data_IF_800801725425
#
_entry.id   IF_800801725425
#
_cell.length_a   1.000
_cell.length_b   1.000
_cell.length_c   1.000
_cell.angle_alpha   90.00
_cell.angle_beta   90.00
_cell.angle_gamma   90.00
#
_symmetry.space_group_name_H-M   'P 1'
#
loop_
_entity.id
_entity.type
_entity.pdbx_description
1 polymer ?
#
# COMPACT_ATOMS: atom_id res chain seq x y z
N UNK A 1 43.61 56.96 -27.30
CA UNK A 1 44.95 57.18 -27.51
C UNK A 1 45.30 56.06 -26.21
N UNK A 2 46.10 55.22 -25.95
CA UNK A 2 46.61 53.99 -26.79
C UNK A 2 46.34 52.68 -26.34
N UNK A 3 45.62 51.85 -26.87
CA UNK A 3 45.85 50.72 -27.01
C UNK A 3 46.62 49.29 -25.85
N UNK A 4 45.66 48.64 -25.67
CA UNK A 4 45.98 47.22 -25.28
C UNK A 4 47.00 46.55 -26.18
N UNK A 5 47.49 45.31 -25.68
CA UNK A 5 47.08 44.03 -26.07
C UNK A 5 47.21 43.07 -24.41
N UNK A 6 45.76 41.90 -24.68
CA UNK A 6 45.64 40.97 -24.01
C UNK A 6 46.57 39.88 -24.91
N UNK A 7 46.99 38.54 -24.44
CA UNK A 7 45.86 37.17 -24.07
C UNK A 7 46.84 36.39 -23.26
N UNK A 8 46.26 35.31 -22.99
CA UNK A 8 45.78 34.48 -23.80
C UNK A 8 44.68 33.62 -22.66
N UNK A 9 43.41 32.78 -23.28
CA UNK A 9 42.89 31.66 -22.57
C UNK A 9 43.33 29.95 -22.84
N UNK A 10 42.48 29.15 -22.08
CA UNK A 10 42.21 28.03 -22.53
C UNK A 10 41.35 27.51 -22.43
N UNK A 11 40.97 27.24 -24.11
CA UNK A 11 40.01 26.54 -24.95
C UNK A 11 38.77 25.22 -24.56
N UNK A 12 37.73 24.92 -24.05
CA UNK A 12 37.24 24.72 -25.05
C UNK A 12 37.19 23.05 -25.51
N UNK A 13 35.96 22.08 -25.22
CA UNK A 13 34.78 21.97 -26.08
C UNK A 13 34.47 21.03 -25.36
N UNK A 14 32.80 21.26 -24.89
CA UNK A 14 31.53 21.41 -25.94
C UNK A 14 30.92 19.86 -26.48
N UNK A 15 29.54 19.71 -25.95
CA UNK A 15 28.69 19.30 -26.17
C UNK A 15 28.28 17.82 -27.17
N UNK A 16 27.69 16.79 -26.78
CA UNK A 16 26.83 16.62 -27.27
C UNK A 16 25.86 15.47 -27.15
N UNK A 17 24.29 15.27 -26.96
CA UNK A 17 23.50 14.89 -26.98
C UNK A 17 23.85 13.65 -28.09
N UNK A 18 23.03 12.61 -26.92
CA UNK A 18 22.14 11.49 -27.73
C UNK A 18 21.98 10.18 -26.60
N UNK A 19 20.64 9.77 -26.53
CA UNK A 19 20.29 8.43 -27.00
C UNK A 19 20.90 7.74 -27.81
N UNK A 20 20.93 6.34 -27.67
CA UNK A 20 20.92 4.77 -28.24
C UNK A 20 21.30 3.37 -28.27
N UNK A 21 20.78 2.77 -28.12
CA UNK A 21 21.20 1.09 -28.01
C UNK A 21 22.40 0.42 -28.28
N UNK A 22 22.59 -0.86 -27.22
CA UNK A 22 22.44 -1.51 -27.91
C UNK A 22 23.51 -2.03 -28.90
N UNK A 23 24.78 -2.49 -28.22
CA UNK A 23 25.09 -3.80 -29.27
C UNK A 23 26.96 -3.95 -28.64
N UNK A 24 26.60 -5.09 -27.85
CA UNK A 24 27.38 -5.75 -27.10
C UNK A 24 27.25 -7.61 -27.11
N UNK A 25 26.51 -7.91 -28.43
CA UNK A 25 27.06 -9.02 -28.36
C UNK A 25 27.32 -8.72 -29.81
N UNK A 26 28.82 -9.78 -29.92
CA UNK A 26 29.34 -9.88 -31.50
C UNK A 26 30.75 -9.12 -30.98
N UNK A 27 31.47 -9.73 -30.33
CA UNK A 27 33.17 -10.02 -30.67
C UNK A 27 33.80 -11.25 -29.30
N UNK A 28 34.13 -12.15 -29.69
CA UNK A 28 34.87 -13.36 -29.57
C UNK A 28 34.75 -14.44 -29.63
N UNK A 29 34.57 -14.91 -30.48
CA UNK A 29 34.96 -16.28 -30.95
C UNK A 29 36.21 -16.53 -31.93
N UNK A 30 37.73 -16.47 -31.19
CA UNK A 30 38.77 -16.76 -32.13
C UNK A 30 39.59 -17.66 -31.40
N UNK A 31 39.62 -18.79 -31.95
CA UNK A 31 40.16 -20.15 -31.05
C UNK A 31 41.67 -20.14 -30.87
N UNK A 32 42.46 -19.18 -30.03
CA UNK A 32 43.74 -19.32 -30.16
C UNK A 32 44.34 -18.73 -29.03
N UNK A 33 43.05 -19.21 -28.01
CA UNK A 33 43.42 -18.77 -26.33
C UNK A 33 42.68 -19.60 -25.63
N UNK A 34 43.10 -20.82 -25.08
CA UNK A 34 42.43 -21.50 -23.87
C UNK A 34 42.82 -21.03 -22.26
N UNK A 35 41.55 -20.09 -21.72
CA UNK A 35 42.10 -20.06 -20.39
C UNK A 35 41.84 -20.72 -18.91
N UNK A 36 42.79 -21.43 -18.47
CA UNK A 36 42.67 -22.64 -17.64
C UNK A 36 41.81 -22.20 -16.31
N UNK A 37 40.44 -22.72 -15.39
CA UNK A 37 40.17 -22.55 -14.71
C UNK A 37 40.97 -23.59 -13.54
N UNK A 38 40.69 -22.44 -12.14
CA UNK A 38 41.71 -23.73 -11.04
C UNK A 38 40.41 -23.95 -10.04
N UNK A 39 40.36 -25.55 -10.24
CA UNK A 39 39.72 -25.83 -9.13
C UNK A 39 40.13 -26.22 -7.47
N UNK A 40 38.97 -25.72 -6.63
CA UNK A 40 39.24 -25.99 -4.97
C UNK A 40 38.56 -27.03 -4.39
N UNK A 41 39.06 -28.35 -3.61
CA UNK A 41 38.37 -28.70 -3.48
C UNK A 41 38.26 -28.67 -1.87
N UNK A 42 37.33 -28.89 -1.45
CA UNK A 42 37.27 -28.92 0.59
C UNK A 42 36.40 -30.68 0.32
N UNK A 43 36.61 -30.94 1.71
CA UNK A 43 36.97 -32.43 2.09
C UNK A 43 36.08 -32.70 3.56
N UNK A 44 34.91 -33.20 3.54
CA UNK A 44 33.78 -33.39 4.68
C UNK A 44 33.70 -34.80 4.85
N UNK A 45 34.28 -35.37 5.98
CA UNK A 45 34.28 -36.76 6.84
C UNK A 45 32.82 -37.03 7.55
N UNK A 46 32.42 -37.89 7.41
CA UNK A 46 31.08 -38.12 8.11
C UNK A 46 31.26 -39.75 7.71
N UNK A 47 31.14 -40.95 9.06
CA UNK A 47 31.20 -42.37 8.71
C UNK A 47 29.82 -42.80 8.62
N UNK A 48 29.48 -43.87 8.81
CA UNK A 48 28.01 -44.29 8.55
C UNK A 48 26.80 -44.45 9.99
N UNK A 49 25.83 -44.51 10.05
CA UNK A 49 24.63 -44.65 10.99
C UNK A 49 23.63 -44.91 10.25
N UNK A 50 23.23 -46.49 10.15
CA UNK A 50 22.50 -47.11 9.71
C UNK A 50 21.06 -46.32 10.36
N UNK A 51 19.47 -45.72 9.39
CA UNK A 51 18.32 -45.75 9.64
C UNK A 51 17.59 -46.52 8.81
N UNK A 52 17.31 -47.29 9.36
CA UNK A 52 15.78 -48.47 8.32
C UNK A 52 14.74 -47.26 8.19
N UNK A 53 14.63 -46.83 6.80
CA UNK A 53 13.25 -46.17 6.50
C UNK A 53 12.30 -47.32 6.16
N UNK A 54 11.27 -47.48 6.97
CA UNK A 54 9.61 -48.25 6.22
C UNK A 54 9.62 -47.76 4.91
N UNK A 55 9.16 -48.78 3.75
CA UNK A 55 7.89 -48.25 2.65
C UNK A 55 7.39 -48.56 3.50
N UNK A 56 6.39 -47.74 2.70
CA UNK A 56 4.79 -47.32 2.25
C UNK A 56 4.78 -45.71 1.47
N UNK A 57 5.28 -45.90 0.67
CA UNK A 57 4.54 -44.57 -0.45
C UNK A 57 4.51 -44.92 -2.09
N UNK A 58 3.99 -45.89 -2.88
CA UNK A 58 3.66 -46.11 -4.21
C UNK A 58 3.67 -44.91 -5.08
N UNK A 59 5.03 -44.43 -5.20
CA UNK A 59 4.99 -43.54 -6.01
C UNK A 59 4.76 -44.16 -7.69
N UNK A 60 4.28 -44.40 -8.72
CA UNK A 60 3.92 -44.64 -9.59
C UNK A 60 4.89 -43.98 -10.47
N UNK A 61 5.99 -43.61 -11.46
CA UNK A 61 6.14 -42.84 -12.04
C UNK A 61 5.70 -42.39 -13.35
N UNK A 62 5.20 -40.81 -13.80
CA UNK A 62 4.56 -40.85 -14.65
C UNK A 62 5.19 -41.34 -16.21
N UNK A 63 4.28 -41.88 -17.15
CA UNK A 63 5.05 -41.89 -18.23
C UNK A 63 6.08 -41.10 -19.00
N UNK A 64 6.97 -41.36 -19.04
CA UNK A 64 8.22 -40.56 -19.64
C UNK A 64 7.37 -41.19 -21.24
N UNK A 65 7.32 -40.06 -22.14
CA UNK A 65 6.64 -40.43 -23.65
C UNK A 65 8.46 -39.92 -24.23
N UNK A 66 8.88 -41.05 -24.41
CA UNK A 66 10.28 -41.07 -25.79
C UNK A 66 9.72 -40.13 -26.92
N UNK A 67 10.21 -39.06 -26.91
CA UNK A 67 9.64 -38.41 -28.19
C UNK A 67 10.49 -38.24 -29.49
N UNK A 68 10.93 -39.91 -29.35
CA UNK A 68 11.97 -39.69 -31.02
C UNK A 68 11.93 -41.18 -32.09
N UNK A 69 10.47 -41.78 -31.65
CA UNK A 69 10.24 -43.36 -32.12
C UNK A 69 9.08 -42.89 -33.07
N UNK A 70 8.90 -41.89 -33.45
CA UNK A 70 7.95 -41.46 -34.44
C UNK A 70 8.19 -41.60 -35.84
N UNK A 71 9.13 -42.36 -37.00
CA UNK A 71 8.61 -42.50 -38.16
C UNK A 71 7.35 -42.63 -38.77
N UNK A 72 6.60 -41.61 -37.98
CA UNK A 72 5.37 -41.11 -38.99
C UNK A 72 5.29 -39.80 -39.84
N UNK A 73 5.23 -40.36 -41.46
CA UNK A 73 5.03 -39.77 -42.62
C UNK A 73 3.85 -38.22 -41.78
N UNK A 74 4.92 -36.98 -41.73
CA UNK A 74 3.97 -35.88 -41.91
C UNK A 74 3.57 -35.19 -42.99
N UNK A 75 2.90 -36.42 -43.84
CA UNK A 75 2.11 -36.03 -44.85
C UNK A 75 1.26 -34.34 -44.91
N UNK A 76 1.13 -33.52 -43.93
CA UNK A 76 0.29 -32.45 -44.41
C UNK A 76 1.05 -31.35 -43.31
N UNK A 77 1.49 -30.41 -43.86
CA UNK A 77 1.77 -29.01 -43.11
C UNK A 77 0.47 -28.70 -42.16
N UNK A 78 0.96 -28.29 -41.03
CA UNK A 78 -0.37 -27.84 -39.99
C UNK A 78 -0.71 -26.38 -40.88
N UNK A 79 -2.39 -26.41 -40.90
CA UNK A 79 -2.91 -25.35 -41.57
C UNK A 79 -2.41 -24.17 -41.18
N UNK A 80 -2.30 -23.51 -42.27
CA UNK A 80 -1.96 -21.77 -41.94
C UNK A 80 -2.61 -21.10 -41.42
N UNK A 81 -2.23 -20.73 -40.52
CA UNK A 81 -2.77 -19.32 -39.56
C UNK A 81 -3.60 -18.63 -40.62
N UNK A 82 -4.97 -18.87 -40.66
CA UNK A 82 -6.11 -17.92 -40.93
C UNK A 82 -6.21 -16.88 -39.84
N UNK A 83 -5.43 -15.59 -41.07
CA UNK A 83 -5.76 -14.37 -40.21
C UNK A 83 -7.33 -13.98 -40.59
N UNK A 84 -8.39 -14.59 -39.95
CA UNK A 84 -9.40 -13.83 -39.68
C UNK A 84 -9.64 -12.95 -39.88
N UNK A 85 -9.97 -11.96 -40.22
CA UNK A 85 -10.40 -10.42 -39.85
C UNK A 85 -11.00 -10.20 -38.66
N UNK A 86 -10.72 -9.79 -37.63
CA UNK A 86 -10.95 -10.04 -36.41
C UNK A 86 -11.79 -8.65 -35.90
N UNK A 87 -12.86 -9.00 -35.78
CA UNK A 87 -14.48 -7.99 -35.65
C UNK A 87 -14.03 -7.31 -34.65
N UNK A 88 -14.19 -5.71 -34.20
CA UNK A 88 -13.98 -5.82 -33.03
C UNK A 88 -14.25 -6.00 -31.72
N UNK A 89 -15.86 -6.94 -31.78
CA UNK A 89 -16.48 -7.98 -31.08
C UNK A 89 -15.70 -9.12 -30.44
N UNK A 90 -14.51 -9.63 -30.95
CA UNK A 90 -14.08 -10.80 -30.84
C UNK A 90 -12.73 -10.31 -30.08
N UNK A 91 -12.03 -9.02 -30.43
CA UNK A 91 -11.70 -8.70 -29.34
C UNK A 91 -11.62 -8.60 -28.13
N UNK A 92 -13.02 -8.18 -28.04
CA UNK A 92 -13.51 -7.75 -26.67
C UNK A 92 -14.40 -9.23 -26.09
N UNK A 93 -14.16 -10.28 -26.64
CA UNK A 93 -14.70 -11.85 -26.24
C UNK A 93 -12.96 -12.42 -25.64
N UNK A 94 -11.91 -11.78 -26.19
CA UNK A 94 -10.66 -12.62 -25.85
C UNK A 94 -10.17 -11.44 -24.45
N UNK A 95 -10.85 -10.56 -24.41
CA UNK A 95 -10.62 -8.91 -23.19
C UNK A 95 -11.55 -9.32 -22.37
N UNK A 96 -12.68 -10.06 -21.96
CA UNK A 96 -13.81 -10.54 -21.12
C UNK A 96 -14.42 -9.42 -20.67
N UNK A 97 -15.85 -9.07 -21.19
CA UNK A 97 -16.49 -8.06 -20.74
C UNK A 97 -16.84 -8.06 -18.68
N UNK A 98 -17.09 -6.78 -17.83
CA UNK A 98 -17.12 -6.70 -16.53
C UNK A 98 -18.21 -8.39 -16.44
N UNK A 99 -17.62 -9.23 -15.69
CA UNK A 99 -18.16 -10.72 -15.15
C UNK A 99 -19.17 -10.55 -14.30
N UNK A 100 -20.54 -11.41 -14.42
CA UNK A 100 -22.13 -11.29 -14.13
C UNK A 100 -21.55 -12.13 -13.01
N UNK A 101 -22.31 -11.78 -11.83
CA UNK A 101 -22.61 -12.89 -10.88
C UNK A 101 -23.34 -14.23 -11.57
N UNK A 102 -24.04 -14.47 -12.31
CA UNK A 102 -24.88 -15.46 -13.21
C UNK A 102 -23.83 -15.95 -13.80
N UNK A 103 -22.83 -15.56 -14.21
CA UNK A 103 -21.66 -16.41 -15.25
C UNK A 103 -21.24 -17.87 -14.57
N UNK A 104 -21.99 -18.79 -14.92
CA UNK A 104 -21.80 -20.09 -14.59
C UNK A 104 -20.35 -20.57 -15.01
N UNK A 105 -19.49 -20.09 -14.00
CA UNK A 105 -17.84 -20.20 -13.94
C UNK A 105 -17.47 -20.63 -13.00
N UNK A 106 -16.91 -21.44 -12.54
CA UNK A 106 -16.13 -22.11 -11.28
C UNK A 106 -15.50 -21.09 -10.32
N UNK A 107 -16.20 -21.08 -9.16
CA UNK A 107 -15.57 -20.24 -7.83
C UNK A 107 -14.42 -19.54 -8.02
N UNK A 108 -13.17 -20.45 -8.54
CA UNK A 108 -11.90 -19.99 -8.56
C UNK A 108 -12.14 -18.61 -9.24
N UNK A 109 -12.28 -19.00 -10.12
CA UNK A 109 -12.63 -17.46 -11.16
C UNK A 109 -13.42 -16.56 -11.22
N UNK A 110 -14.32 -16.36 -9.93
CA UNK A 110 -15.21 -15.66 -9.43
C UNK A 110 -14.02 -14.21 -8.81
N UNK A 111 -13.39 -14.78 -8.10
CA UNK A 111 -12.03 -13.76 -7.50
C UNK A 111 -11.03 -13.78 -8.60
N UNK A 112 -11.18 -12.27 -8.94
CA UNK A 112 -10.28 -11.67 -9.59
C UNK A 112 -8.79 -11.38 -8.66
N UNK A 113 -7.65 -11.37 -9.17
CA UNK A 113 -6.62 -10.59 -8.28
C UNK A 113 -6.76 -9.36 -7.66
N UNK A 114 -7.76 -8.75 -8.34
CA UNK A 114 -8.47 -7.21 -7.69
C UNK A 114 -9.52 -6.99 -7.68
N UNK A 115 -9.78 -6.09 -7.03
CA UNK A 115 -11.52 -5.93 -6.52
C UNK A 115 -11.96 -5.58 -8.08
N UNK A 116 -11.69 -4.86 -8.62
CA UNK A 116 -12.24 -4.40 -10.29
C UNK A 116 -12.64 -5.49 -10.94
N UNK A 117 -11.92 -6.91 -10.75
CA UNK A 117 -11.99 -8.02 -11.78
C UNK A 117 -13.05 -9.10 -10.78
N UNK A 118 -13.23 -8.90 -9.42
CA UNK A 118 -14.20 -9.61 -9.14
C UNK A 118 -15.38 -9.34 -9.59
N UNK A 119 -16.51 -10.63 -9.42
CA UNK A 119 -17.68 -9.95 -9.23
C UNK A 119 -18.42 -9.19 -8.37
N UNK A 120 -19.86 -8.46 -9.00
CA UNK A 120 -20.31 -7.32 -8.44
C UNK A 120 -20.44 -7.80 -7.06
N UNK A 121 -20.95 -8.99 -6.23
CA UNK A 121 -21.55 -9.19 -5.11
C UNK A 121 -20.03 -9.38 -4.50
N UNK A 122 -19.38 -9.89 -4.46
CA UNK A 122 -18.06 -10.41 -4.03
C UNK A 122 -17.32 -8.29 -3.97
N UNK A 123 -17.20 -7.84 -4.99
CA UNK A 123 -16.97 -6.49 -4.56
C UNK A 123 -17.75 -5.73 -3.59
N UNK A 124 -19.04 -5.48 -3.52
CA UNK A 124 -20.09 -5.00 -2.54
C UNK A 124 -19.94 -5.77 -0.99
N UNK A 125 -19.11 -7.09 -0.83
CA UNK A 125 -19.38 -7.88 0.52
C UNK A 125 -17.62 -7.27 0.77
N UNK A 126 -16.49 -6.82 0.06
CA UNK A 126 -15.44 -6.55 0.54
C UNK A 126 -15.45 -4.89 0.88
N UNK A 127 -16.27 -4.27 0.06
CA UNK A 127 -16.74 -3.11 0.79
C UNK A 127 -17.11 -2.65 1.79
N UNK A 128 -18.11 -3.46 1.89
CA UNK A 128 -18.60 -3.87 3.34
C UNK A 128 -18.28 -4.21 4.40
N UNK A 129 -17.51 -5.14 4.50
CA UNK A 129 -16.56 -5.86 5.35
C UNK A 129 -15.02 -4.37 5.72
N UNK A 130 -14.86 -4.05 4.48
CA UNK A 130 -13.72 -2.76 4.76
C UNK A 130 -14.69 -1.11 5.51
N UNK A 131 -15.83 -1.18 5.34
CA UNK A 131 -16.49 0.24 6.01
C UNK A 131 -17.26 -0.21 7.43
N UNK A 132 -17.24 -1.66 7.34
CA UNK A 132 -17.56 -2.33 8.68
C UNK A 132 -16.55 -2.29 9.74
N UNK A 133 -15.41 -2.77 9.78
CA UNK A 133 -14.03 -2.62 10.07
C UNK A 133 -13.83 -0.98 10.26
N UNK A 134 -13.49 -0.76 9.50
CA UNK A 134 -13.62 1.34 9.72
C UNK A 134 -14.65 1.63 10.66
N UNK A 135 -16.11 1.29 10.37
CA UNK A 135 -16.92 2.15 11.74
C UNK A 135 -17.13 1.78 12.99
N UNK A 136 -16.48 0.02 13.09
CA UNK A 136 -16.21 -0.06 14.17
C UNK A 136 -14.54 0.53 15.29
N UNK A 137 -13.77 1.25 14.45
CA UNK A 137 -12.28 1.28 14.82
C UNK A 137 -12.84 2.95 15.30
N UNK A 138 -13.82 3.75 14.58
CA UNK A 138 -14.44 4.97 14.50
C UNK A 138 -15.22 5.03 16.14
N UNK A 139 -15.79 3.93 16.15
CA UNK A 139 -16.69 4.03 17.56
C UNK A 139 -15.70 3.80 18.68
N UNK A 140 -15.26 2.72 18.54
CA UNK A 140 -13.99 2.29 19.50
C UNK A 140 -13.33 4.10 20.07
N UNK A 141 -12.95 4.28 18.89
CA UNK A 141 -11.89 5.48 19.00
C UNK A 141 -12.59 7.03 19.45
N UNK A 142 -14.05 7.15 19.34
CA UNK A 142 -14.87 8.10 19.64
C UNK A 142 -15.12 7.89 21.50
N UNK A 143 -15.47 6.70 21.52
CA UNK A 143 -16.29 5.38 22.78
C UNK A 143 -14.53 6.00 23.96
N UNK A 144 -13.67 5.72 23.44
CA UNK A 144 -12.54 5.93 24.62
C UNK A 144 -11.99 7.48 24.47
N UNK A 145 -11.79 7.87 23.92
CA UNK A 145 -11.38 9.71 23.60
C UNK A 145 -12.97 10.22 24.76
N UNK A 146 -14.17 9.74 24.32
CA UNK A 146 -15.31 10.35 24.97
C UNK A 146 -15.47 10.16 26.94
N UNK A 147 -14.05 9.02 27.03
CA UNK A 147 -14.29 9.11 28.49
C UNK A 147 -13.41 10.01 29.33
N UNK A 148 -12.76 10.55 28.41
CA UNK A 148 -12.16 11.76 28.80
C UNK A 148 -12.44 12.71 29.60
N UNK A 149 -13.80 13.21 28.54
CA UNK A 149 -14.52 14.12 29.37
C UNK A 149 -15.43 13.88 30.52
N UNK A 150 -15.45 12.07 30.72
CA UNK A 150 -17.22 12.09 31.87
C UNK A 150 -16.23 11.75 32.98
N UNK A 151 -14.63 11.52 32.98
CA UNK A 151 -14.10 11.03 34.29
C UNK A 151 -12.20 11.80 34.30
N UNK A 152 -13.10 13.02 35.31
CA UNK A 152 -11.21 13.62 35.20
C UNK A 152 -10.92 12.74 35.85
N UNK A 153 -10.80 11.62 36.88
CA UNK A 153 -9.75 10.55 37.12
C UNK A 153 -8.78 9.84 36.06
N UNK A 154 -9.78 9.49 35.33
CA UNK A 154 -9.34 9.11 33.65
C UNK A 154 -8.60 10.05 32.73
N UNK A 155 -9.45 11.67 32.86
CA UNK A 155 -8.13 12.30 32.44
C UNK A 155 -6.79 12.77 33.05
N UNK A 156 -6.75 13.02 34.57
CA UNK A 156 -5.77 13.34 35.03
C UNK A 156 -4.74 11.70 34.98
N UNK A 157 -5.10 10.65 34.84
CA UNK A 157 -4.17 9.57 34.43
C UNK A 157 -3.58 10.00 33.09
N UNK A 158 -4.47 9.68 32.64
CA UNK A 158 -3.77 9.59 31.25
C UNK A 158 -2.74 11.22 30.89
N UNK A 159 -3.04 12.14 31.14
CA UNK A 159 -2.16 13.39 31.34
C UNK A 159 -0.91 13.60 32.13
N UNK A 160 -1.19 12.58 33.20
CA UNK A 160 0.51 12.54 34.12
C UNK A 160 1.57 11.49 33.68
N UNK A 161 0.50 10.67 32.73
CA UNK A 161 1.46 9.35 32.55
C UNK A 161 2.01 9.45 31.07
N UNK A 162 2.89 10.57 30.85
CA UNK A 162 2.96 10.48 29.21
C UNK A 162 3.85 9.94 28.50
N UNK A 163 4.61 8.73 29.30
CA UNK A 163 4.92 8.07 28.87
C UNK A 163 4.20 7.12 28.14
N UNK A 164 2.89 6.88 28.44
CA UNK A 164 2.23 6.04 27.78
C UNK A 164 1.66 6.38 26.57
N UNK A 165 1.87 7.39 26.00
CA UNK A 165 2.00 7.80 24.42
C UNK A 165 2.88 7.40 24.08
N UNK A 166 3.92 7.33 24.44
CA UNK A 166 5.24 6.51 24.03
C UNK A 166 4.79 5.23 23.14
N UNK A 167 4.19 4.53 24.48
CA UNK A 167 3.92 3.05 24.01
C UNK A 167 2.62 2.98 23.49
N UNK A 168 1.85 3.69 23.53
CA UNK A 168 0.79 3.49 22.48
C UNK A 168 1.31 3.85 20.39
N UNK A 169 1.78 4.97 20.63
CA UNK A 169 2.41 5.37 19.68
C UNK A 169 3.39 3.91 19.11
N UNK A 170 4.56 4.04 19.32
CA UNK A 170 5.20 2.55 19.03
C UNK A 170 4.12 1.18 19.28
N UNK A 171 3.65 1.36 20.13
CA UNK A 171 2.43 -0.24 19.98
C UNK A 171 1.52 -0.28 18.99
N UNK A 172 1.34 0.79 18.35
CA UNK A 172 0.60 1.02 17.45
C UNK A 172 1.10 0.72 16.00
N UNK A 173 2.26 1.37 15.83
CA UNK A 173 3.38 0.85 14.92
C UNK A 173 3.45 -0.45 14.86
N UNK A 174 4.02 -1.28 16.02
CA UNK A 174 4.04 -2.75 16.14
C UNK A 174 3.22 -3.90 16.37
N UNK A 175 1.67 -2.83 16.26
CA UNK A 175 0.96 -4.02 16.10
C UNK A 175 0.26 -3.79 14.49
N UNK A 176 0.29 -3.18 13.76
CA UNK A 176 -0.20 -2.46 12.63
C UNK A 176 1.02 -3.88 11.52
N UNK A 177 2.65 -3.56 11.91
CA UNK A 177 3.66 -4.05 11.19
C UNK A 177 2.97 -6.09 11.89
N UNK A 178 2.54 -6.40 12.66
CA UNK A 178 1.99 -7.62 12.87
C UNK A 178 0.91 -7.92 12.15
N UNK A 179 -0.07 -6.91 12.05
CA UNK A 179 -1.40 -7.64 11.45
C UNK A 179 -1.17 -7.29 9.69
N UNK A 180 -0.44 -6.91 9.23
CA UNK A 180 0.72 -7.05 7.99
C UNK A 180 1.17 -8.52 7.71
N UNK A 181 1.80 -8.77 9.11
CA UNK A 181 2.55 -9.92 8.43
C UNK A 181 1.84 -11.34 8.87
N UNK A 182 0.61 -11.01 9.54
CA UNK A 182 -0.24 -12.28 9.78
C UNK A 182 -1.79 -12.00 9.14
N UNK A 183 -1.65 -11.01 7.98
CA UNK A 183 -2.39 -10.70 7.08
C UNK A 183 -4.01 -11.57 6.89
N UNK A 184 -2.56 -13.05 6.35
CA UNK A 184 -4.02 -14.11 6.04
C UNK A 184 -4.30 -15.23 6.93
N UNK A 185 -4.16 -14.88 8.04
CA UNK A 185 -3.80 -15.93 9.24
C UNK A 185 -5.61 -15.53 9.98
N UNK A 186 -6.54 -15.60 9.54
CA UNK A 186 -8.02 -15.24 10.24
C UNK A 186 -8.08 -16.77 11.28
N UNK A 187 -8.74 -16.03 12.67
CA UNK A 187 -9.07 -14.59 12.88
C UNK A 187 -7.95 -14.02 13.95
N UNK A 188 -6.55 -14.49 13.83
CA UNK A 188 -4.97 -13.50 14.59
C UNK A 188 -5.23 -11.86 13.94
N UNK A 189 -5.86 -11.96 12.53
CA UNK A 189 -5.49 -10.69 12.06
C UNK A 189 -6.21 -10.05 12.57
N UNK A 190 -7.36 -10.05 12.80
CA UNK A 190 -8.38 -9.10 13.91
C UNK A 190 -7.97 -8.70 15.25
N UNK A 191 -6.93 -10.11 15.80
CA UNK A 191 -7.15 -9.35 17.17
C UNK A 191 -5.62 -8.38 16.94
N UNK A 192 -4.85 -8.53 16.20
CA UNK A 192 -3.72 -7.74 15.84
C UNK A 192 -4.19 -6.48 15.14
N UNK A 193 -5.14 -6.05 14.68
CA UNK A 193 -6.07 -5.17 14.85
C UNK A 193 -6.81 -4.39 15.23
N UNK A 194 -7.28 -5.12 16.56
CA UNK A 194 -7.99 -4.55 17.43
C UNK A 194 -6.80 -4.04 18.48
N UNK A 195 -5.88 -4.86 18.90
CA UNK A 195 -4.74 -4.12 19.51
C UNK A 195 -4.16 -2.63 18.78
N UNK A 196 -3.65 -2.51 17.65
CA UNK A 196 -3.55 -1.39 16.89
C UNK A 196 -4.60 -0.65 17.16
N UNK A 197 -6.11 -0.51 16.82
CA UNK A 197 -7.39 0.50 17.29
C UNK A 197 -7.05 0.37 18.75
N UNK A 198 -6.79 -0.11 19.76
CA UNK A 198 -7.01 0.29 20.78
C UNK A 198 -5.81 1.50 21.18
N UNK A 199 -4.53 0.96 20.86
CA UNK A 199 -3.47 1.75 20.89
C UNK A 199 -3.68 3.27 20.24
N UNK A 200 -4.61 3.23 18.80
CA UNK A 200 -4.50 4.37 18.14
C UNK A 200 -5.25 5.04 19.35
N UNK A 201 -6.86 4.68 19.50
CA UNK A 201 -7.77 5.35 20.36
C UNK A 201 -7.13 5.95 21.50
N UNK A 202 -6.31 4.94 22.04
CA UNK A 202 -5.46 5.62 23.29
C UNK A 202 -4.83 7.21 23.11
N UNK A 203 -3.85 6.83 21.97
CA UNK A 203 -3.33 8.14 21.49
C UNK A 203 -3.56 9.61 21.08
N UNK A 204 -5.13 9.12 20.41
CA UNK A 204 -6.42 9.75 20.23
C UNK A 204 -6.80 10.05 21.33
N UNK A 205 -7.26 9.37 22.13
CA UNK A 205 -7.87 9.81 23.73
C UNK A 205 -6.90 10.85 24.52
N UNK A 206 -5.69 10.62 24.35
CA UNK A 206 -4.60 11.45 25.19
C UNK A 206 -5.03 12.93 24.54
N UNK A 207 -4.50 13.13 23.44
CA UNK A 207 -4.32 14.68 22.24
C UNK A 207 -5.73 14.77 22.90
N UNK A 208 -6.78 14.45 23.01
CA UNK A 208 -7.93 15.28 22.79
C UNK A 208 -8.18 15.58 24.35
N UNK A 209 -7.61 15.07 25.17
CA UNK A 209 -8.29 15.55 26.14
C UNK A 209 -7.43 17.03 26.70
N UNK A 210 -6.50 16.95 26.02
CA UNK A 210 -5.95 18.86 25.86
C UNK A 210 -6.72 19.77 25.53
N UNK A 211 -7.83 19.31 24.26
CA UNK A 211 -8.94 20.24 23.90
C UNK A 211 -10.40 20.66 24.59
N UNK A 212 -10.83 21.66 25.02
CA UNK A 212 -12.02 21.47 25.07
C UNK A 212 -12.85 21.14 24.05
N UNK A 213 -14.25 20.52 24.88
CA UNK A 213 -15.26 19.41 24.37
C UNK A 213 -15.64 20.34 23.05
N UNK A 214 -16.35 20.97 23.40
CA UNK A 214 -17.16 21.83 22.33
C UNK A 214 -15.95 21.78 20.98
N UNK A 215 -14.61 22.15 21.02
CA UNK A 215 -14.07 21.97 20.02
C UNK A 215 -14.05 21.08 19.79
N UNK A 216 -13.48 19.75 20.01
CA UNK A 216 -13.80 18.12 20.01
C UNK A 216 -14.91 17.81 18.68
N UNK A 217 -16.03 18.15 19.57
CA UNK A 217 -17.09 17.69 19.36
C UNK A 217 -17.21 18.59 17.54
N UNK A 218 -17.17 19.75 16.91
CA UNK A 218 -17.04 20.49 16.20
C UNK A 218 -16.31 19.96 14.75
N UNK A 219 -15.08 19.59 15.77
CA UNK A 219 -13.92 18.96 14.61
C UNK A 219 -14.60 17.49 13.93
N UNK A 220 -15.29 16.43 15.27
CA UNK A 220 -15.93 15.28 15.27
C UNK A 220 -16.83 15.47 14.02
N UNK A 221 -17.80 16.55 14.25
CA UNK A 221 -19.26 16.79 12.83
C UNK A 221 -18.24 17.10 11.52
N UNK A 222 -17.29 17.94 11.29
CA UNK A 222 -16.55 17.88 10.52
C UNK A 222 -16.17 17.05 9.61
N UNK A 223 -15.67 16.58 10.46
CA UNK A 223 -14.30 15.57 10.01
C UNK A 223 -15.19 14.49 8.76
N UNK A 224 -16.63 13.87 10.21
CA UNK A 224 -17.40 13.18 9.31
C UNK A 224 -18.25 13.66 8.10
N UNK A 225 -18.61 14.77 8.29
CA UNK A 225 -19.08 15.35 6.69
C UNK A 225 -18.25 15.56 5.56
N UNK A 226 -16.52 15.81 5.93
CA UNK A 226 -15.95 16.03 4.50
C UNK A 226 -15.41 14.19 4.50
N UNK A 227 -15.68 13.42 5.09
CA UNK A 227 -15.49 12.31 5.03
C UNK A 227 -16.33 11.73 4.33
N UNK A 228 -17.47 11.29 4.49
CA UNK A 228 -18.74 11.81 3.93
C UNK A 228 -18.78 12.09 2.33
N UNK A 229 -18.53 13.39 2.52
CA UNK A 229 -18.46 13.90 1.09
C UNK A 229 -17.62 13.55 0.30
N UNK A 230 -16.64 13.56 0.73
CA UNK A 230 -15.29 13.22 -0.36
C UNK A 230 -15.35 11.31 -0.59
N UNK A 231 -15.28 10.74 0.06
CA UNK A 231 -16.21 9.49 -0.56
C UNK A 231 -17.29 9.21 -1.48
N UNK A 232 -18.41 9.79 -1.14
CA UNK A 232 -19.17 9.75 -1.85
C UNK A 232 -18.70 10.20 -3.69
N UNK A 233 -17.96 11.34 -3.30
CA UNK A 233 -16.77 11.96 -4.32
C UNK A 233 -16.53 11.30 -5.23
N UNK A 234 -15.48 10.60 -4.65
CA UNK A 234 -14.74 9.35 -5.13
C UNK A 234 -15.37 8.57 -5.56
N UNK A 235 -16.06 7.69 -5.43
CA UNK A 235 -17.31 6.68 -5.58
C UNK A 235 -17.97 7.38 -7.11
N UNK A 236 -18.61 8.46 -7.47
CA UNK A 236 -19.03 9.15 -8.48
C UNK A 236 -17.84 9.62 -9.47
N UNK A 237 -17.06 10.00 -9.39
CA UNK A 237 -16.24 10.56 -10.13
C UNK A 237 -15.29 9.79 -11.15
N UNK A 238 -15.06 10.33 -12.48
CA UNK A 238 -14.41 8.97 -13.43
C UNK A 238 -13.29 9.33 -13.41
N UNK A 239 -12.77 10.61 -12.77
CA UNK A 239 -11.24 10.93 -12.40
C UNK A 239 -10.63 10.40 -11.89
N UNK A 240 -9.18 9.78 -12.35
CA UNK A 240 -8.95 8.62 -11.74
C UNK A 240 -7.94 9.35 -10.37
N UNK A 241 -8.04 9.60 -9.29
CA UNK A 241 -6.82 10.04 -8.38
C UNK A 241 -5.57 8.85 -7.79
N UNK A 242 -5.91 7.51 -8.63
CA UNK A 242 -4.60 6.53 -7.51
C UNK A 242 -4.08 7.30 -8.68
N UNK A 243 -3.39 7.59 -9.17
CA UNK A 243 -2.42 8.39 -9.74
C UNK A 243 -2.06 9.77 -8.96
N UNK A 244 -2.04 9.81 -8.16
CA UNK A 244 -1.76 10.88 -7.32
C UNK A 244 -1.05 10.63 -6.20
N UNK A 245 -1.13 9.24 -5.92
CA UNK A 245 -0.06 8.10 -4.80
C UNK A 245 1.35 8.41 -4.52
N UNK A 246 1.90 8.68 -5.46
CA UNK A 246 3.71 8.91 -5.48
C UNK A 246 3.29 10.44 -4.61
N UNK A 247 2.79 11.20 -5.43
CA UNK A 247 2.79 12.96 -4.63
C UNK A 247 2.17 12.44 -3.34
N UNK A 248 1.34 12.09 -2.93
CA UNK A 248 0.92 11.75 -1.66
C UNK A 248 1.98 10.72 -0.70
N UNK A 249 2.88 10.39 -1.22
CA UNK A 249 3.40 9.42 0.01
C UNK A 249 4.43 10.46 0.01
N UNK A 250 5.22 11.54 -1.20
CA UNK A 250 5.98 12.68 -0.54
C UNK A 250 5.45 13.11 0.17
N UNK A 251 4.46 13.22 0.46
CA UNK A 251 3.84 15.08 0.98
C UNK A 251 3.67 14.07 2.47
N UNK A 252 3.26 12.96 2.74
CA UNK A 252 3.18 12.59 4.04
C UNK A 252 4.80 12.26 4.48
N UNK A 253 5.81 11.64 3.67
CA UNK A 253 7.03 12.36 4.63
C UNK A 253 7.31 13.60 4.49
N UNK A 254 6.88 14.54 3.93
CA UNK A 254 7.23 15.95 4.16
C UNK A 254 6.53 16.61 5.60
N UNK A 255 5.37 15.72 5.82
CA UNK A 255 4.36 16.55 7.05
C UNK A 255 5.05 15.70 8.02
N UNK A 256 5.55 14.32 7.95
CA UNK A 256 6.45 13.66 9.62
C UNK A 256 7.52 14.40 9.57
N UNK A 257 8.47 14.70 8.44
CA UNK A 257 10.02 15.24 8.84
C UNK A 257 9.42 16.71 9.32
N UNK A 258 8.60 17.86 9.17
CA UNK A 258 7.99 18.87 9.28
C UNK A 258 7.33 18.58 11.25
N UNK A 259 6.83 18.11 11.01
CA UNK A 259 6.14 17.92 12.52
C UNK A 259 7.11 16.97 13.53
N UNK A 260 8.22 16.56 13.18
CA UNK A 260 9.46 16.38 13.46
C UNK A 260 10.33 17.31 14.36
N UNK A 261 10.60 18.21 13.25
CA UNK A 261 11.28 19.43 13.04
C UNK A 261 10.66 20.13 14.40
N UNK A 262 8.87 20.59 13.96
CA UNK A 262 8.22 21.17 15.09
C UNK A 262 8.35 20.65 16.30
N UNK A 263 8.32 19.72 16.87
CA UNK A 263 8.87 19.16 18.31
C UNK A 263 9.83 19.87 18.57
N UNK A 264 10.58 19.77 18.19
CA UNK A 264 12.11 20.47 18.92
C UNK A 264 12.00 21.96 18.78
N UNK A 265 11.77 22.65 17.72
CA UNK A 265 11.44 24.16 17.83
C UNK A 265 10.46 24.87 17.88
N UNK A 266 10.55 26.02 18.24
CA UNK A 266 9.46 26.69 18.78
C UNK A 266 8.93 27.57 17.45
N UNK A 267 7.55 27.16 17.53
CA UNK A 267 7.08 27.71 15.89
C UNK A 267 5.50 28.71 16.40
N UNK A 268 5.53 29.58 15.97
CA UNK A 268 4.10 30.77 15.90
C UNK A 268 2.78 30.10 15.37
N UNK A 269 1.67 30.39 16.07
CA UNK A 269 0.64 30.41 15.65
C UNK A 269 0.19 29.97 14.24
N UNK A 270 0.76 31.17 13.41
CA UNK A 270 0.17 30.71 12.02
C UNK A 270 1.02 29.94 11.35
N UNK A 271 2.23 29.43 11.37
CA UNK A 271 3.25 28.04 11.11
C UNK A 271 2.21 26.71 11.98
N UNK A 272 1.47 26.75 12.48
CA UNK A 272 1.19 25.81 13.35
C UNK A 272 -0.91 25.85 12.11
N UNK A 273 -1.41 26.98 12.54
CA UNK A 273 -2.31 26.67 11.69
C UNK A 273 -2.15 26.45 10.44
N UNK A 274 -1.23 26.81 9.41
CA UNK A 274 -0.82 26.75 8.14
C UNK A 274 -0.29 25.50 7.85
N UNK A 275 0.69 24.44 8.74
CA UNK A 275 0.54 23.37 9.22
C UNK A 275 -0.67 21.78 9.24
N UNK A 276 -1.29 22.73 9.85
CA UNK A 276 -2.56 21.70 10.20
C UNK A 276 -3.76 21.89 8.97
N UNK A 277 -3.70 22.97 8.13
CA UNK A 277 -4.41 23.42 6.97
C UNK A 277 -3.95 22.36 6.23
N UNK A 278 -2.55 22.22 5.71
CA UNK A 278 -2.07 21.66 4.34
C UNK A 278 -2.08 20.30 4.90
N UNK A 279 -1.89 19.40 6.38
CA UNK A 279 -1.90 18.32 6.79
C UNK A 279 -3.83 17.82 6.24
N UNK A 280 -4.95 18.86 6.73
CA UNK A 280 -6.14 18.68 6.28
C UNK A 280 -5.98 18.17 4.85
N UNK A 281 -5.76 19.44 3.96
CA UNK A 281 -5.64 18.88 2.58
C UNK A 281 -5.13 17.69 1.73
N UNK A 282 -3.98 17.29 2.91
CA UNK A 282 -3.52 16.76 1.82
C UNK A 282 -4.08 14.85 2.69
N UNK A 283 -4.17 14.70 3.88
CA UNK A 283 -5.23 13.75 4.01
C UNK A 283 -6.56 13.57 3.55
N UNK A 284 -7.61 15.03 3.19
CA UNK A 284 -8.67 14.77 2.65
C UNK A 284 -8.01 13.83 0.96
N UNK A 285 -7.05 14.63 0.52
CA UNK A 285 -6.62 13.34 -0.84
C UNK A 285 -6.26 12.30 -0.65
N UNK A 286 -5.52 11.88 0.56
CA UNK A 286 -5.42 10.08 0.58
C UNK A 286 -7.14 9.90 1.37
N UNK A 287 -8.02 10.19 1.38
CA UNK A 287 -9.40 9.64 1.76
C UNK A 287 -9.87 9.40 -0.38
N UNK A 288 -9.69 10.70 -0.72
CA UNK A 288 -10.18 10.19 -1.94
C UNK A 288 -9.36 9.11 -2.62
N UNK A 289 -8.35 8.92 -2.72
CA UNK A 289 -7.19 7.58 -3.08
C UNK A 289 -7.87 6.47 -2.42
N UNK A 290 -7.56 6.53 -1.60
CA UNK A 290 -7.60 5.56 -0.58
C UNK A 290 -8.98 5.01 -1.01
N UNK A 291 -10.51 5.53 -0.93
CA UNK A 291 -11.83 5.05 -1.46
C UNK A 291 -11.71 4.79 -3.03
N UNK A 292 -10.65 5.19 -3.55
CA UNK A 292 -10.82 4.43 -5.31
C UNK A 292 -10.02 3.19 -5.36
N UNK A 293 -8.80 2.81 -4.28
CA UNK A 293 -7.94 1.91 -4.05
C UNK A 293 -9.05 1.03 -3.71
N UNK A 294 -9.66 1.17 -2.77
CA UNK A 294 -10.89 -0.10 -1.71
C UNK A 294 -12.38 -0.09 -3.24
N UNK A 295 -12.10 0.50 -4.10
CA UNK A 295 -13.65 0.13 -5.34
C UNK A 295 -12.63 -0.91 -5.92
N UNK A 296 -11.57 -0.56 -6.65
CA UNK A 296 -10.81 -0.88 -7.49
C UNK A 296 -9.94 -1.89 -7.48
N UNK A 297 -8.84 -1.91 -6.72
CA UNK A 297 -7.31 -1.76 -6.41
C UNK A 297 -7.04 -3.05 -5.78
N UNK A 298 -7.64 -3.09 -4.14
CA UNK A 298 -6.98 -3.58 -3.74
C UNK A 298 -7.24 -5.74 -4.13
N UNK A 299 -6.52 -6.36 -3.27
CA UNK A 299 -6.72 -7.67 -3.25
C UNK A 299 -8.46 -8.11 -2.36
N UNK A 300 -9.42 -9.02 -2.61
CA UNK A 300 -10.46 -8.93 -1.94
C UNK A 300 -10.30 -9.42 -0.36
N UNK A 301 -8.97 -10.13 -0.53
CA UNK A 301 -8.40 -10.75 1.17
C UNK A 301 -7.89 -9.33 1.93
N UNK A 302 -8.09 -8.35 1.32
CA UNK A 302 -6.91 -6.98 2.07
C UNK A 302 -7.43 -6.38 2.94
N UNK A 303 -8.92 -6.87 3.19
CA UNK A 303 -9.69 -5.65 3.77
C UNK A 303 -9.56 -5.01 4.66
N UNK A 304 -8.62 -5.66 5.55
CA UNK A 304 -7.98 -5.03 6.91
C UNK A 304 -7.13 -3.89 6.47
N UNK A 305 -5.95 -4.31 5.72
CA UNK A 305 -5.11 -3.50 5.39
C UNK A 305 -5.67 -1.57 4.88
N UNK A 306 -6.61 -2.62 3.67
CA UNK A 306 -7.68 -1.34 3.28
C UNK A 306 -8.47 -0.26 4.68
N UNK A 307 -8.88 -0.73 5.15
CA UNK A 307 -9.89 0.20 6.70
C UNK A 307 -8.89 0.52 7.56
N UNK A 308 -6.83 -0.42 7.55
CA UNK A 308 -6.28 0.79 8.33
C UNK A 308 -6.06 1.88 7.99
N UNK A 309 -5.53 1.61 6.07
CA UNK A 309 -5.29 3.01 5.83
C UNK A 309 -6.14 3.88 5.68
N UNK A 310 -7.25 3.86 5.22
CA UNK A 310 -8.77 4.81 5.60
C UNK A 310 -8.69 5.25 6.77
N UNK A 311 -8.77 4.28 7.93
CA UNK A 311 -8.89 4.69 9.61
C UNK A 311 -7.86 6.00 9.61
N UNK A 312 -6.32 5.74 9.49
CA UNK A 312 -5.67 6.58 9.53
C UNK A 312 -5.57 8.03 9.00
N UNK A 313 -5.87 7.66 7.72
CA UNK A 313 -6.64 9.39 6.68
C UNK A 313 -7.42 10.14 7.78
N UNK A 314 -8.59 8.74 8.12
CA UNK A 314 -9.58 9.81 8.89
C UNK A 314 -9.09 10.48 10.64
N UNK A 315 -8.50 9.96 10.53
CA UNK A 315 -7.66 10.52 12.19
C UNK A 315 -6.95 11.26 12.07
N UNK A 316 -6.17 11.12 11.42
CA UNK A 316 -5.00 12.52 10.88
C UNK A 316 -5.91 13.77 10.43
N UNK A 317 -6.68 13.22 9.62
CA UNK A 317 -7.78 14.05 9.21
C UNK A 317 -8.62 15.36 10.23
N UNK A 318 -9.18 14.44 11.17
CA UNK A 318 -9.52 14.72 12.62
C UNK A 318 -8.66 15.69 13.54
N UNK A 319 -7.81 15.21 13.45
CA UNK A 319 -6.36 15.59 14.44
C UNK A 319 -6.18 16.87 13.72
N UNK A 320 -5.90 17.45 12.32
CA UNK A 320 -5.71 18.00 11.93
C UNK A 320 -6.76 19.86 12.31
N UNK A 321 -8.15 19.26 11.60
CA UNK A 321 -9.24 19.89 11.94
C UNK A 321 -9.64 20.43 13.52
N UNK A 322 -9.16 19.40 14.45
CA UNK A 322 -9.49 19.92 15.94
C UNK A 322 -8.44 20.73 15.96
N UNK A 323 -6.93 21.38 15.39
CA UNK A 323 -5.98 21.66 15.49
C UNK A 323 -6.35 23.38 15.12
N UNK A 324 -7.02 23.00 13.65
CA UNK A 324 -6.97 24.19 12.98
C UNK A 324 -8.50 25.18 13.91
N UNK A 325 -9.80 24.31 14.92
CA UNK A 325 -10.35 24.38 15.35
C UNK A 325 -9.80 25.86 16.78
N UNK A 326 -8.96 24.63 17.14
CA UNK A 326 -8.45 25.34 18.38
C UNK A 326 -7.52 26.61 18.28
N UNK A 327 -6.93 26.83 17.10
CA UNK A 327 -6.07 27.63 16.81
C UNK A 327 -7.30 29.08 16.30
N UNK A 328 -8.67 28.69 15.79
CA UNK A 328 -9.39 30.06 15.64
C UNK A 328 -9.90 30.37 16.67
N UNK A 329 -10.32 29.82 17.84
CA UNK A 329 -10.65 29.72 19.08
C UNK A 329 -9.90 30.41 20.37
N UNK A 330 -8.38 30.21 20.66
CA UNK A 330 -7.56 30.67 20.90
C UNK A 330 -7.10 32.25 20.60
#
# INVERSE_FOLDING_TARGET
MISVPPPKPTLINVLHHQSYNQHQLLFFNNPRYPVQIPSYTLTSTVSPSTFKMSANTKYSPAPQRDSMDHTGSYSQAPPAYIDEPTSSTDQAALLGGPRSSEDNVPDDFKYGGVVSEATIDIRMAFVRKVYSILTAQLVATAALSSLSFWSSSYKDWIQGHSWMMFVSLFGAIGFMLLTYWKRKSYPTNLLFLSGFTALEAYSVSVIVSFYDSKIVLEAVLLTAGLFVALTLFACQTKYDFTSWMPYLFGSLWALILFGFMAAFFPHNSMIELAYSGIAALIFSAYILVDTQLIMRHYHVEEEIAAAISLYLDIINLFLAILRILNQQNN
#
